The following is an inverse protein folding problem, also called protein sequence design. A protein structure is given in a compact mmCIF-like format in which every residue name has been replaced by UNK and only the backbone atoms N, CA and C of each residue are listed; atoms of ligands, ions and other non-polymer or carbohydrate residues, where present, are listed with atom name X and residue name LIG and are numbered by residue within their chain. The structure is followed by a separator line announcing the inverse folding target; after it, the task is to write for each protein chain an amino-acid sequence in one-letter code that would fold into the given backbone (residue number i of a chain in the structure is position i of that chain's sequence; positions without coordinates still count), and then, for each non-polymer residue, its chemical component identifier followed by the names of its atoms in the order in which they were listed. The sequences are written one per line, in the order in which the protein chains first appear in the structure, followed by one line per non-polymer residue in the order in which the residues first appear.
data_IF_272017222268
#
_entry.id   IF_272017222268
#
_cell.length_a   1.000
_cell.length_b   1.000
_cell.length_c   1.000
_cell.angle_alpha   90.00
_cell.angle_beta   90.00
_cell.angle_gamma   90.00
#
_symmetry.space_group_name_H-M   'P 1'
#
loop_
_entity.id
_entity.type
_entity.pdbx_description
1 polymer ?
#
# COMPACT_ATOMS: atom_id res chain seq x y z
N UNK A 1 10.16 24.20 12.26
CA UNK A 1 11.53 23.57 11.55
C UNK A 1 12.45 23.64 13.09
N UNK A 2 12.29 23.68 14.16
CA UNK A 2 13.44 23.36 15.39
C UNK A 2 12.84 22.26 15.95
N UNK A 3 11.93 22.22 16.37
CA UNK A 3 10.83 21.18 16.90
C UNK A 3 11.02 20.04 15.78
N UNK A 4 10.47 19.73 14.65
CA UNK A 4 10.90 19.12 13.98
C UNK A 4 12.35 18.19 14.14
N UNK A 5 13.28 19.16 13.65
CA UNK A 5 14.71 19.04 13.98
C UNK A 5 14.78 18.17 15.47
N UNK A 6 14.17 18.60 16.31
CA UNK A 6 14.13 17.99 17.69
C UNK A 6 13.87 16.35 17.59
N UNK A 7 12.74 16.31 17.25
CA UNK A 7 11.62 15.07 17.28
C UNK A 7 12.42 14.22 15.86
N UNK A 8 12.46 14.80 15.14
CA UNK A 8 12.34 13.72 13.81
C UNK A 8 13.58 13.59 13.71
N UNK A 9 14.89 14.06 14.15
CA UNK A 9 16.67 13.79 14.26
C UNK A 9 16.45 12.52 15.10
N UNK A 10 15.79 12.26 16.13
CA UNK A 10 15.60 11.52 17.01
C UNK A 10 15.31 9.84 16.93
N UNK A 11 13.89 10.06 16.02
CA UNK A 11 12.86 8.87 16.14
C UNK A 11 13.50 8.49 14.55
N UNK A 12 13.06 6.90 14.47
CA UNK A 12 13.04 5.92 13.37
C UNK A 12 12.25 5.02 12.95
N UNK A 13 11.66 5.04 12.19
CA UNK A 13 10.62 3.95 12.24
C UNK A 13 9.97 3.46 10.44
N UNK A 14 10.37 2.60 10.17
CA UNK A 14 9.84 1.92 8.60
C UNK A 14 8.86 2.81 7.58
N UNK A 15 7.75 3.37 8.63
CA UNK A 15 6.65 4.01 8.24
C UNK A 15 6.84 5.54 8.92
N UNK A 16 7.95 5.90 9.07
CA UNK A 16 7.83 7.21 9.46
C UNK A 16 8.42 7.81 8.13
N UNK A 17 8.19 9.30 7.72
CA UNK A 17 9.30 9.31 6.70
C UNK A 17 10.24 10.29 7.44
N UNK A 18 11.50 9.81 6.44
CA UNK A 18 13.07 10.07 7.13
C UNK A 18 13.59 11.48 6.85
N UNK A 19 13.98 12.03 8.17
CA UNK A 19 14.57 13.37 7.70
C UNK A 19 16.37 13.17 7.43
N UNK A 20 16.63 13.57 6.48
CA UNK A 20 17.75 13.22 6.30
C UNK A 20 19.13 14.53 6.74
N UNK A 21 18.19 15.50 6.94
CA UNK A 21 18.83 16.57 7.00
C UNK A 21 18.16 17.89 7.31
N UNK A 22 18.88 18.92 7.24
CA UNK A 22 17.99 20.45 7.31
C UNK A 22 19.38 22.07 7.03
N UNK A 23 18.55 22.69 6.26
CA UNK A 23 19.37 23.75 6.28
C UNK A 23 18.76 24.91 7.07
N UNK A 24 18.65 25.01 8.53
CA UNK A 24 18.45 25.99 9.46
C UNK A 24 17.90 27.76 8.82
N UNK A 25 19.15 28.17 8.36
CA UNK A 25 19.39 29.54 7.47
C UNK A 25 18.62 29.60 6.81
N UNK A 26 18.26 28.57 6.09
CA UNK A 26 17.27 28.80 4.93
C UNK A 26 16.23 28.29 4.82
N UNK A 27 15.37 27.96 6.22
CA UNK A 27 14.46 27.02 6.65
C UNK A 27 14.07 26.02 6.16
N UNK A 28 15.12 25.34 5.12
CA UNK A 28 15.09 23.68 4.35
C UNK A 28 14.89 22.45 5.04
N UNK A 29 13.68 21.91 5.29
CA UNK A 29 13.99 20.47 5.60
C UNK A 29 14.30 19.49 4.57
N UNK A 30 15.25 18.02 4.70
CA UNK A 30 15.50 17.36 3.39
C UNK A 30 14.98 15.94 3.61
N UNK A 31 14.36 15.45 2.85
CA UNK A 31 13.93 14.16 3.64
C UNK A 31 14.01 13.57 2.42
N UNK A 32 13.85 11.82 2.96
CA UNK A 32 13.74 10.90 1.90
C UNK A 32 12.67 10.96 0.63
N UNK A 33 12.89 10.61 -0.90
CA UNK A 33 12.03 10.91 -1.39
C UNK A 33 11.19 9.93 -1.90
N UNK A 34 9.90 9.95 -2.00
CA UNK A 34 8.44 9.27 -2.09
C UNK A 34 8.15 9.22 -3.54
N UNK A 35 8.37 8.04 -4.63
CA UNK A 35 8.22 7.82 -5.92
C UNK A 35 7.18 8.26 -6.14
N UNK A 36 5.80 7.62 -5.63
CA UNK A 36 4.48 7.33 -5.79
C UNK A 36 3.60 8.80 -5.32
N UNK A 37 4.76 9.29 -4.92
CA UNK A 37 3.62 10.73 -3.92
C UNK A 37 2.95 10.43 -3.15
N UNK A 38 2.17 11.19 -2.62
CA UNK A 38 0.92 11.51 -1.66
C UNK A 38 -0.17 9.97 -1.88
N UNK A 39 -0.53 9.73 -0.62
CA UNK A 39 -1.85 8.44 -0.96
C UNK A 39 -3.21 9.51 -1.63
N UNK A 40 -3.03 10.58 -1.01
CA UNK A 40 -4.22 11.47 -1.79
C UNK A 40 -3.61 11.57 -2.97
N UNK A 41 -2.96 11.77 -3.79
CA UNK A 41 -2.41 11.74 -5.32
C UNK A 41 -2.85 10.38 -5.77
N UNK A 42 -2.68 9.02 -4.89
CA UNK A 42 -2.73 8.25 -5.45
C UNK A 42 -4.67 7.27 -5.71
N UNK A 43 -5.28 7.78 -4.99
CA UNK A 43 -6.52 7.79 -4.51
C UNK A 43 -7.32 8.54 -5.39
N UNK A 44 -6.57 9.92 -5.67
CA UNK A 44 -7.37 10.77 -6.77
C UNK A 44 -6.75 10.26 -7.98
N UNK A 45 -5.88 9.76 -8.14
CA UNK A 45 -4.99 9.66 -9.50
C UNK A 45 -4.43 10.37 -10.81
N UNK A 46 -3.98 11.28 -9.52
CA UNK A 46 -3.39 12.75 -10.23
C UNK A 46 -2.41 12.69 -10.84
N UNK A 47 -1.59 11.61 -10.89
CA UNK A 47 -1.18 11.50 -12.09
C UNK A 47 -0.75 10.62 -13.18
N UNK A 48 -1.92 9.94 -12.98
CA UNK A 48 -2.51 8.57 -14.28
C UNK A 48 -1.61 7.41 -13.46
N UNK A 49 -1.62 7.29 -12.02
CA UNK A 49 -1.07 6.19 -11.37
C UNK A 49 -1.95 5.18 -11.25
N UNK A 50 -1.52 3.96 -11.36
CA UNK A 50 -2.45 3.13 -11.57
C UNK A 50 -3.31 2.80 -10.03
N UNK A 51 -4.74 2.26 -9.66
CA UNK A 51 -5.29 2.36 -8.89
C UNK A 51 -4.22 1.43 -7.40
N UNK A 52 -4.19 1.80 -6.32
CA UNK A 52 -4.39 0.86 -5.53
C UNK A 52 -4.92 -0.27 -5.08
N UNK A 53 -4.35 -1.76 -4.86
CA UNK A 53 -5.62 -2.77 -4.81
C UNK A 53 -6.08 -2.75 -3.84
N UNK A 54 -7.18 -3.31 -3.57
CA UNK A 54 -7.73 -3.78 -1.75
C UNK A 54 -6.34 -3.96 -1.29
N UNK A 55 -5.63 -4.69 -1.31
CA UNK A 55 -4.50 -5.56 -0.79
C UNK A 55 -3.50 -4.86 -0.22
N UNK A 56 -2.95 -3.38 -1.08
CA UNK A 56 -2.26 -2.05 -0.43
C UNK A 56 -2.80 -2.06 0.11
N UNK A 57 -4.62 -1.35 -0.16
CA UNK A 57 -4.92 -0.39 0.98
C UNK A 57 -5.23 -0.83 2.62
N UNK A 58 -5.26 -2.48 2.57
CA UNK A 58 -5.30 -2.73 4.26
C UNK A 58 -4.07 -2.98 4.38
N UNK A 59 -2.87 -2.87 3.84
CA UNK A 59 -1.51 -2.90 4.19
C UNK A 59 -1.04 -1.69 4.50
N UNK A 60 -1.38 -0.64 3.76
CA UNK A 60 -1.36 0.66 4.21
C UNK A 60 -1.84 1.41 5.34
N UNK A 61 -3.40 0.56 5.73
CA UNK A 61 -3.90 1.12 6.61
C UNK A 61 -3.40 0.36 8.23
N UNK A 62 -2.77 -0.59 7.90
CA UNK A 62 -1.41 -0.98 8.95
C UNK A 62 -0.63 -0.72 9.10
N UNK A 63 0.34 0.03 8.29
CA UNK A 63 1.27 0.63 8.28
C UNK A 63 1.11 2.30 9.00
N UNK A 64 0.41 2.65 8.60
CA UNK A 64 -0.23 3.96 9.12
C UNK A 64 -0.39 4.08 10.68
N UNK A 65 -1.06 2.45 11.26
CA UNK A 65 -1.05 2.61 12.64
C UNK A 65 -0.15 2.40 13.34
N UNK A 66 0.65 1.35 12.59
CA UNK A 66 2.16 0.93 13.49
C UNK A 66 2.61 2.22 13.34
N UNK A 67 2.46 3.24 12.81
CA UNK A 67 3.45 4.71 12.55
C UNK A 67 3.06 5.63 14.33
N UNK A 68 1.67 5.65 13.95
CA UNK A 68 0.95 6.42 15.29
C UNK A 68 1.37 5.59 16.94
N UNK A 69 1.37 4.12 16.71
CA UNK A 69 1.75 3.37 17.50
C UNK A 69 2.97 3.85 18.18
N UNK A 70 3.60 3.62 16.98
CA UNK A 70 5.56 4.30 17.61
C UNK A 70 5.76 5.56 18.26
N UNK A 71 4.61 6.35 17.50
CA UNK A 71 4.66 8.05 18.11
C UNK A 71 3.98 7.99 19.53
N UNK A 72 3.04 7.36 19.42
CA UNK A 72 2.70 7.32 20.97
C UNK A 72 3.00 6.67 21.79
N UNK A 73 3.49 6.00 21.64
CA UNK A 73 4.85 5.14 23.01
C UNK A 73 6.31 5.47 22.95
N UNK A 74 6.49 6.80 21.92
CA UNK A 74 7.57 7.22 22.10
C UNK A 74 8.41 7.67 23.65
N UNK A 75 9.32 7.47 23.84
CA UNK A 75 9.61 7.95 25.49
C UNK A 75 10.83 9.38 25.26
N UNK A 76 10.88 10.04 26.47
CA UNK A 76 10.21 10.33 27.33
C UNK A 76 8.66 10.48 27.33
N UNK A 77 8.28 11.50 26.40
CA UNK A 77 6.91 12.27 25.84
C UNK A 77 6.25 11.37 25.10
N UNK A 78 5.08 10.85 25.07
CA UNK A 78 4.42 10.71 23.60
C UNK A 78 4.38 11.74 22.72
N UNK A 79 3.99 11.37 21.51
CA UNK A 79 4.04 12.16 20.08
C UNK A 79 2.67 11.97 19.83
N UNK A 80 1.99 13.50 19.31
CA UNK A 80 0.61 13.37 19.37
C UNK A 80 0.98 13.72 17.56
N UNK A 81 0.13 13.18 15.89
CA UNK A 81 0.78 13.60 14.97
C UNK A 81 -0.13 14.76 14.34
N UNK A 82 -1.39 15.16 14.97
CA UNK A 82 -2.62 16.11 14.99
C UNK A 82 -3.01 16.39 13.73
N UNK A 83 -2.12 16.03 12.62
CA UNK A 83 -2.36 16.59 11.16
C UNK A 83 -2.47 14.78 10.26
N UNK A 84 -2.93 14.16 11.18
CA UNK A 84 -3.02 12.56 9.72
C UNK A 84 -4.05 13.17 8.37
N UNK A 85 -3.62 12.47 7.48
CA UNK A 85 -4.75 12.75 6.44
C UNK A 85 -3.78 12.12 5.00
N UNK A 86 -4.42 11.63 3.98
CA UNK A 86 -3.95 10.90 3.04
C UNK A 86 -2.77 11.79 2.57
N UNK A 87 -2.53 13.56 2.13
CA UNK A 87 -1.48 14.25 1.67
C UNK A 87 -0.61 14.20 2.49
N UNK A 88 -0.64 13.94 3.76
CA UNK A 88 0.56 14.06 4.96
C UNK A 88 0.96 11.84 4.99
N UNK A 89 0.63 11.02 3.96
CA UNK A 89 0.90 9.82 3.84
C UNK A 89 1.48 9.61 2.86
N UNK A 90 2.97 9.43 2.54
CA UNK A 90 3.80 8.86 1.20
C UNK A 90 3.85 7.76 0.99
N UNK A 91 4.24 7.40 -0.38
CA UNK A 91 4.42 6.36 -0.67
C UNK A 91 5.63 6.24 -1.57
N UNK A 92 6.55 5.48 -1.37
CA UNK A 92 7.85 4.72 -1.78
C UNK A 92 7.67 3.84 -3.24
N UNK A 93 8.50 3.52 -3.93
CA UNK A 93 8.21 2.76 -5.21
C UNK A 93 7.68 1.54 -5.17
N UNK A 94 7.68 0.88 -3.69
CA UNK A 94 7.25 -0.48 -3.35
C UNK A 94 5.73 -0.40 -2.85
N UNK A 95 5.18 0.84 -2.69
CA UNK A 95 4.03 1.23 -2.13
C UNK A 95 3.92 0.99 -0.34
N UNK A 96 5.07 1.13 -0.03
CA UNK A 96 5.36 1.24 1.26
C UNK A 96 5.03 2.40 1.91
N UNK A 97 3.72 2.64 2.84
CA UNK A 97 3.46 3.76 3.68
C UNK A 97 4.09 4.00 4.63
N UNK A 98 4.85 5.81 4.54
CA UNK A 98 5.13 6.71 5.15
C UNK A 98 4.77 7.98 6.00
N UNK A 99 4.39 8.14 6.76
CA UNK A 99 3.29 9.14 7.96
C UNK A 99 4.67 10.35 7.41
N UNK A 100 4.61 11.37 6.97
CA UNK A 100 5.11 12.60 7.08
C UNK A 100 4.45 14.30 7.76
N UNK A 101 4.82 15.25 7.47
CA UNK A 101 4.25 16.46 8.00
C UNK A 101 3.85 16.50 9.58
N UNK A 102 5.23 16.32 10.27
CA UNK A 102 5.05 16.27 11.66
C UNK A 102 5.17 18.01 12.10
N UNK A 103 5.09 18.67 11.62
CA UNK A 103 5.11 20.08 11.67
C UNK A 103 3.95 20.85 12.60
N UNK A 104 2.56 19.95 12.56
CA UNK A 104 1.98 20.65 13.58
C UNK A 104 1.73 19.11 15.47
N UNK A 105 3.01 18.58 15.17
CA UNK A 105 3.08 17.34 16.04
C UNK A 105 2.91 18.31 17.52
N UNK A 106 2.40 17.64 18.57
CA UNK A 106 2.86 17.99 20.19
C UNK A 106 3.28 16.61 20.56
N UNK A 107 4.15 17.33 21.95
CA UNK A 107 4.68 16.27 23.02
C UNK A 107 3.41 16.76 23.93
N UNK A 108 2.85 15.12 24.71
CA UNK A 108 2.51 14.86 25.95
C UNK A 108 3.03 15.03 26.83
N UNK A 109 2.86 16.38 28.19
CA UNK A 109 3.86 16.34 29.28
C UNK A 109 4.26 15.04 30.06
N UNK A 110 5.26 15.07 30.72
CA UNK A 110 6.15 13.76 30.85
C UNK A 110 4.94 13.53 32.60
N UNK A 111 4.57 12.29 32.58
CA UNK A 111 3.41 11.22 33.64
C UNK A 111 3.64 11.49 34.96
N UNK A 112 4.82 12.05 35.43
CA UNK A 112 5.31 12.80 36.76
C UNK A 112 4.13 13.95 37.18
N UNK A 113 3.67 14.54 36.31
CA UNK A 113 2.40 15.65 36.42
C UNK A 113 1.85 16.00 35.96
N UNK A 114 0.76 14.58 37.12
CA UNK A 114 -0.95 14.37 36.76
C UNK A 114 -1.07 13.50 35.61
N UNK A 115 -2.00 12.14 35.89
CA UNK A 115 -2.76 11.29 35.28
C UNK A 115 -3.12 11.66 33.59
N UNK A 116 -2.95 12.38 33.26
CA UNK A 116 -3.61 13.25 31.97
C UNK A 116 -2.55 12.57 30.29
N UNK A 117 -3.31 11.85 29.76
CA UNK A 117 -3.16 11.52 28.40
C UNK A 117 -3.58 12.52 27.17
N UNK A 118 -3.33 13.89 28.33
CA UNK A 118 -4.46 14.87 27.50
C UNK A 118 -3.82 16.48 27.22
N UNK A 119 -3.49 16.91 26.39
CA UNK A 119 -3.62 18.66 26.50
C UNK A 119 -4.26 19.35 26.35
N UNK A 120 -4.18 20.22 27.68
CA UNK A 120 -5.43 21.42 27.24
C UNK A 120 -5.14 22.64 26.91
N UNK A 121 -6.44 23.59 26.36
CA UNK A 121 -6.24 24.49 25.89
C UNK A 121 -5.32 24.67 24.53
N UNK A 122 -5.19 23.94 24.03
CA UNK A 122 -4.67 24.31 22.45
C UNK A 122 -5.88 24.90 21.39
N UNK A 123 -5.45 25.62 20.60
CA UNK A 123 -6.02 25.97 19.31
C UNK A 123 -6.25 24.97 18.66
N UNK A 124 -7.47 24.58 17.73
CA UNK A 124 -7.79 23.18 16.90
C UNK A 124 -6.74 24.29 15.63
N UNK A 125 -5.95 22.73 15.67
CA UNK A 125 -4.96 23.08 14.03
C UNK A 125 -5.20 21.45 13.28
N UNK A 126 -4.85 21.61 12.46
CA UNK A 126 -5.19 20.63 11.44
C UNK A 126 -6.12 20.48 10.42
N UNK A 127 -6.43 19.65 9.52
CA UNK A 127 -7.20 19.43 8.00
C UNK A 127 -8.63 19.62 8.41
N UNK A 128 -9.51 20.51 8.22
CA UNK A 128 -11.07 20.25 8.88
C UNK A 128 -11.80 18.94 9.32
N UNK A 129 -11.52 18.60 7.84
CA UNK A 129 -12.51 16.92 8.08
C UNK A 129 -11.88 16.24 8.87
N UNK A 130 -10.62 15.80 9.31
CA UNK A 130 -9.63 14.83 10.21
C UNK A 130 -9.53 15.20 11.16
N UNK A 131 -9.80 16.51 11.77
CA UNK A 131 -9.72 17.02 13.24
C UNK A 131 -10.64 16.27 14.04
N UNK A 132 -10.10 15.73 14.99
CA UNK A 132 -10.75 14.99 16.28
C UNK A 132 -11.83 16.09 16.89
N UNK A 133 -13.33 15.92 16.63
CA UNK A 133 -14.81 16.95 16.54
C UNK A 133 -14.66 17.13 17.79
N UNK A 134 -14.31 16.83 19.36
CA UNK A 134 -14.35 16.54 20.77
C UNK A 134 -12.59 17.41 20.67
N UNK A 135 -11.67 17.46 20.21
CA UNK A 135 -10.32 18.71 20.37
C UNK A 135 -10.87 20.13 19.50
N UNK A 136 -11.82 20.03 18.37
CA UNK A 136 -12.10 21.05 17.98
C UNK A 136 -13.25 21.78 18.66
N UNK A 137 -13.68 20.83 19.69
CA UNK A 137 -14.89 21.68 20.86
C UNK A 137 -14.18 22.44 21.64
N UNK A 138 -13.63 21.38 22.63
CA UNK A 138 -12.60 21.24 24.01
C UNK A 138 -11.46 22.06 23.93
N UNK A 139 -11.13 22.12 22.87
CA UNK A 139 -9.16 22.22 22.83
C UNK A 139 -8.40 21.68 23.08
N UNK A 140 -9.18 20.10 23.80
CA UNK A 140 -8.37 19.17 24.57
C UNK A 140 -7.66 17.81 23.26
N UNK A 141 -6.53 17.68 23.23
CA UNK A 141 -5.92 17.04 21.91
C UNK A 141 -5.62 15.74 22.88
N UNK A 142 -5.44 14.34 22.74
CA UNK A 142 -4.76 13.27 22.87
C UNK A 142 -4.62 11.85 21.38
N UNK A 143 -4.19 11.20 22.24
CA UNK A 143 -3.61 10.03 20.74
C UNK A 143 -5.19 9.71 20.55
N UNK A 144 -6.55 9.90 20.97
CA UNK A 144 -7.46 9.34 20.15
C UNK A 144 -7.91 10.44 19.15
N UNK A 145 -7.59 11.63 19.06
CA UNK A 145 -7.43 12.37 18.32
C UNK A 145 -6.86 11.59 17.06
N UNK A 146 -5.75 11.32 16.67
CA UNK A 146 -4.61 10.85 16.14
C UNK A 146 -5.80 9.53 15.63
N UNK A 147 -6.11 8.52 16.14
CA UNK A 147 -7.11 7.59 15.91
C UNK A 147 -8.68 8.00 14.86
N UNK A 148 -9.10 9.07 15.80
CA UNK A 148 -10.17 10.06 14.69
C UNK A 148 -9.64 10.12 13.13
N UNK A 149 -8.28 10.60 13.10
CA UNK A 149 -8.03 10.85 11.27
C UNK A 149 -7.60 9.54 11.03
N UNK A 150 -7.49 8.54 11.88
CA UNK A 150 -7.15 7.16 11.23
C UNK A 150 -8.73 6.69 10.66
N UNK A 151 -9.38 6.18 11.30
CA UNK A 151 -11.04 6.64 11.02
C UNK A 151 -11.10 6.78 9.49
N UNK A 152 -10.86 7.92 9.33
CA UNK A 152 -11.18 9.03 7.87
C UNK A 152 -10.45 8.50 7.21
N UNK A 153 -9.12 8.41 7.61
CA UNK A 153 -8.04 7.86 6.60
C UNK A 153 -8.71 6.30 6.15
N UNK A 154 -9.35 5.50 7.02
CA UNK A 154 -9.60 4.16 6.59
C UNK A 154 -10.65 4.38 5.72
N UNK A 155 -11.60 4.82 5.73
CA UNK A 155 -13.11 5.25 5.29
C UNK A 155 -12.73 5.46 3.70
N UNK A 156 -11.48 6.81 3.60
CA UNK A 156 -10.99 6.63 1.99
C UNK A 156 -10.25 5.59 1.20
N UNK A 157 -9.65 4.93 2.04
CA UNK A 157 -8.74 3.41 1.49
C UNK A 157 -10.26 2.99 0.73
N UNK A 158 -11.18 2.81 1.86
CA UNK A 158 -12.47 1.63 0.90
C UNK A 158 -13.39 2.07 -0.02
N UNK A 159 -13.11 3.87 0.00
CA UNK A 159 -14.46 3.90 -1.03
C UNK A 159 -13.93 5.42 -1.88
N UNK A 160 -12.25 5.54 -2.15
CA UNK A 160 -11.84 6.98 -2.87
C UNK A 160 -12.08 8.51 -3.06
N UNK A 161 -13.28 8.40 -2.01
CA UNK A 161 -14.54 9.45 -1.89
C UNK A 161 -13.81 10.34 -1.19
N UNK A 162 -14.16 12.02 -1.31
CA UNK A 162 -14.44 13.10 0.00
C UNK A 162 -14.48 12.44 0.95
N UNK A 163 -14.05 13.50 2.26
CA UNK A 163 -13.77 13.18 3.74
C UNK A 163 -15.14 13.91 4.27
N UNK A 164 -15.60 14.58 3.46
CA UNK A 164 -16.64 15.31 4.09
C UNK A 164 -17.91 14.63 4.52
N UNK A 165 -18.59 14.25 5.49
CA UNK A 165 -19.65 13.57 5.85
C UNK A 165 -19.32 12.14 5.84
N UNK A 166 -18.33 12.21 5.47
CA UNK A 166 -17.79 10.17 4.63
C UNK A 166 -18.40 9.26 5.79
N UNK A 167 -18.27 9.54 6.95
CA UNK A 167 -18.49 8.51 8.07
C UNK A 167 -20.03 8.26 8.08
N UNK A 168 -21.04 9.20 7.65
CA UNK A 168 -21.83 8.98 7.85
C UNK A 168 -22.57 8.03 6.35
N UNK A 169 -22.10 8.71 5.56
CA UNK A 169 -22.15 7.82 3.92
C UNK A 169 -22.23 5.84 4.26
N UNK A 170 -20.69 5.63 4.99
CA UNK A 170 -20.61 4.80 4.69
C UNK A 170 -21.07 4.09 6.19
N UNK A 171 -21.67 4.52 7.07
CA UNK A 171 -22.44 3.97 7.93
C UNK A 171 -24.21 3.73 7.40
N UNK A 172 -24.79 4.19 7.05
CA UNK A 172 -25.86 4.11 6.35
C UNK A 172 -25.85 3.14 5.24
N UNK A 173 -24.92 3.40 4.78
CA UNK A 173 -24.63 2.30 3.28
C UNK A 173 -24.15 0.46 4.11
N UNK A 174 -23.75 0.70 5.27
CA UNK A 174 -23.64 -0.67 5.85
C UNK A 174 -24.75 -1.11 6.23
N UNK A 175 -26.62 -0.19 6.98
CA UNK A 175 -27.55 -0.30 7.46
C UNK A 175 -28.36 -0.85 6.37
N UNK A 176 -28.13 0.06 5.16
CA UNK A 176 -29.04 -0.29 4.35
C UNK A 176 -28.82 -1.55 3.09
N UNK A 177 -27.42 -1.92 4.07
CA UNK A 177 -26.65 -3.45 2.94
C UNK A 177 -26.60 -2.78 1.31
N UNK A 178 -26.14 -1.48 1.32
CA UNK A 178 -25.69 -1.14 -0.14
C UNK A 178 -24.11 -0.84 -0.13
N UNK A 179 -23.18 -1.25 1.13
CA UNK A 179 -21.72 -0.80 1.79
C UNK A 179 -21.22 -1.07 -0.29
N UNK A 180 -21.06 -2.38 -0.79
CA UNK A 180 -20.95 -2.52 -1.88
C UNK A 180 -20.81 -1.30 -3.39
N UNK A 181 -21.62 -0.71 -3.16
CA UNK A 181 -22.35 0.40 -4.20
C UNK A 181 -21.07 1.79 -3.83
N UNK A 182 -20.64 1.77 -2.35
CA UNK A 182 -20.33 2.96 -2.23
C UNK A 182 -18.18 2.06 -2.32
N UNK A 183 -17.74 1.25 -2.23
CA UNK A 183 -16.52 0.50 -2.21
C UNK A 183 -16.14 1.05 -3.77
N UNK A 184 -14.72 1.82 -3.93
CA UNK A 184 -14.05 2.02 -4.87
C UNK A 184 -13.62 0.56 -5.70
N UNK A 185 -14.45 0.36 -6.83
CA UNK A 185 -14.44 -0.76 -7.68
C UNK A 185 -13.02 -0.50 -8.75
N UNK A 186 -12.09 0.52 -8.62
CA UNK A 186 -11.20 0.17 -9.38
C UNK A 186 -9.73 -0.27 -8.15
N UNK A 187 -10.56 -0.79 -7.04
CA UNK A 187 -9.49 -1.43 -5.95
C UNK A 187 -9.41 -2.92 -6.48
N UNK A 188 -9.89 -3.44 -7.45
CA UNK A 188 -10.09 -5.08 -7.43
C UNK A 188 -11.49 -5.35 -6.84
N UNK A 189 -11.54 -6.83 -6.60
CA UNK A 189 -12.39 -7.54 -5.90
C UNK A 189 -12.43 -7.50 -4.48
N UNK A 190 -13.19 -6.90 -3.69
CA UNK A 190 -12.95 -6.47 -2.13
C UNK A 190 -13.30 -7.96 -1.33
N UNK A 191 -13.14 -8.39 -0.20
CA UNK A 191 -13.31 -9.60 0.44
C UNK A 191 -14.49 -8.73 1.32
N UNK A 192 -15.75 -9.00 1.12
CA UNK A 192 -16.53 -8.30 1.47
C UNK A 192 -16.87 -8.45 2.83
N UNK A 193 -16.70 -9.75 3.73
CA UNK A 193 -16.49 -10.26 5.14
C UNK A 193 -15.14 -9.08 6.17
N UNK A 194 -14.17 -9.00 5.18
CA UNK A 194 -13.51 -8.49 6.11
C UNK A 194 -13.69 -6.99 5.47
N UNK A 195 -13.59 -6.70 4.78
CA UNK A 195 -13.77 -5.40 4.22
C UNK A 195 -15.06 -4.21 5.00
N UNK A 196 -15.89 -5.29 5.33
CA UNK A 196 -17.10 -4.40 6.62
C UNK A 196 -16.33 -4.42 7.76
N UNK A 197 -15.32 -5.78 7.93
CA UNK A 197 -14.81 -5.73 9.18
C UNK A 197 -14.19 -4.44 9.74
N UNK A 198 -13.29 -3.85 8.64
CA UNK A 198 -12.34 -2.81 8.45
C UNK A 198 -13.23 -1.34 8.52
N UNK A 199 -14.28 -1.55 7.63
CA UNK A 199 -15.14 -0.40 7.38
C UNK A 199 -16.04 0.21 9.33
N UNK A 200 -16.12 -1.30 9.90
CA UNK A 200 -16.96 -1.04 11.17
C UNK A 200 -15.85 -0.55 12.00
N UNK A 201 -14.77 -1.06 12.08
CA UNK A 201 -13.48 -0.79 12.70
C UNK A 201 -13.08 0.50 12.85
N UNK A 202 -13.33 1.14 11.28
CA UNK A 202 -12.51 2.83 10.57
C UNK A 202 -14.04 3.61 11.63
N UNK A 203 -15.16 3.03 11.09
CA UNK A 203 -16.60 3.94 11.76
C UNK A 203 -16.53 4.04 13.49
N UNK A 204 -15.79 3.45 14.05
CA UNK A 204 -15.83 3.23 15.46
C UNK A 204 -14.46 4.07 16.05
N UNK A 205 -13.03 4.22 15.08
CA UNK A 205 -12.31 5.19 15.63
C UNK A 205 -12.71 6.61 15.18
N UNK A 206 -13.59 6.90 14.30
CA UNK A 206 -14.24 8.10 14.10
C UNK A 206 -15.34 8.43 14.67
N UNK A 207 -15.81 7.73 16.11
CA UNK A 207 -16.67 8.33 17.27
C UNK A 207 -16.69 9.43 17.50
N UNK A 208 -17.37 10.47 17.39
CA UNK A 208 -18.03 11.65 18.06
C UNK A 208 -17.45 12.17 19.40
N UNK A 209 -17.37 10.96 19.95
CA UNK A 209 -16.97 11.04 21.54
C UNK A 209 -15.71 10.39 21.24
N UNK A 210 -14.39 10.87 22.25
CA UNK A 210 -13.15 9.97 22.31
C UNK A 210 -13.17 8.84 23.36
N UNK A 211 -14.33 8.89 24.04
CA UNK A 211 -14.31 7.73 25.15
C UNK A 211 -14.62 6.57 24.50
N UNK A 212 -15.73 6.67 23.70
CA UNK A 212 -16.46 5.52 22.50
C UNK A 212 -15.51 5.05 21.65
N UNK A 213 -14.21 5.93 21.12
CA UNK A 213 -13.02 5.48 20.17
C UNK A 213 -12.41 4.26 21.01
N UNK A 214 -11.70 3.03 19.71
CA UNK A 214 -10.74 2.18 20.62
C UNK A 214 -9.45 2.45 21.03
N UNK A 215 -9.19 1.81 21.59
CA UNK A 215 -7.85 1.81 21.73
C UNK A 215 -6.94 1.33 20.86
N UNK A 216 -6.36 2.14 20.38
CA UNK A 216 -4.81 1.83 19.15
C UNK A 216 -4.24 0.86 19.45
N UNK A 217 -3.77 0.48 20.49
CA UNK A 217 -3.06 -1.06 20.54
C UNK A 217 -3.65 -2.17 21.18
N UNK A 218 -4.54 -1.93 21.83
CA UNK A 218 -5.21 -3.10 22.26
C UNK A 218 -6.80 -3.76 21.26
N UNK A 219 -7.36 -3.01 20.12
CA UNK A 219 -8.22 -3.06 19.19
C UNK A 219 -7.89 -2.87 17.82
N UNK A 220 -7.52 -1.47 17.86
CA UNK A 220 -6.78 -0.97 16.39
C UNK A 220 -6.25 -1.87 15.71
N UNK A 221 -4.84 -1.88 16.50
CA UNK A 221 -3.69 -2.46 15.51
C UNK A 221 -3.98 -4.38 15.54
N UNK A 222 -4.35 -4.97 16.56
CA UNK A 222 -4.72 -6.37 16.08
C UNK A 222 -6.16 -6.67 15.02
N UNK A 223 -7.01 -5.92 15.23
CA UNK A 223 -7.58 -6.01 13.97
C UNK A 223 -6.92 -5.76 12.48
N UNK A 224 -6.11 -4.72 12.14
CA UNK A 224 -5.57 -4.53 10.99
C UNK A 224 -4.40 -5.33 10.81
N UNK A 225 -3.87 -6.02 11.85
CA UNK A 225 -2.60 -6.87 11.67
C UNK A 225 -3.36 -8.45 10.97
N UNK A 226 -4.40 -8.47 11.35
CA UNK A 226 -5.20 -9.96 10.62
C UNK A 226 -5.41 -9.19 9.38
N UNK A 227 -6.23 -8.49 9.21
CA UNK A 227 -6.45 -8.40 8.14
C UNK A 227 -5.41 -7.55 6.65
N UNK A 228 -4.37 -7.57 7.61
CA UNK A 228 -3.00 -7.24 6.23
C UNK A 228 -2.64 -8.45 6.07
N UNK A 229 -2.71 -9.87 7.04
CA UNK A 229 -2.35 -11.10 6.82
C UNK A 229 -3.36 -11.77 5.57
N UNK A 230 -4.92 -11.28 5.90
CA UNK A 230 -5.54 -11.99 4.32
C UNK A 230 -5.09 -11.22 3.54
N UNK A 231 -4.46 -9.84 3.37
CA UNK A 231 -4.02 -9.01 2.07
C UNK A 231 -3.13 -9.47 1.76
N UNK A 232 -2.11 -10.17 2.20
CA UNK A 232 -0.86 -10.69 1.95
C UNK A 232 -1.20 -11.99 1.29
N UNK A 233 -1.85 -12.99 1.81
CA UNK A 233 -1.92 -13.99 1.05
C UNK A 233 -2.59 -13.93 -0.07
N UNK A 234 -3.56 -12.88 -0.10
CA UNK A 234 -4.34 -12.93 -1.54
C UNK A 234 -3.45 -12.13 -2.54
N UNK A 235 -2.61 -11.16 -2.23
CA UNK A 235 -1.48 -11.01 -3.11
C UNK A 235 -0.19 -12.22 -3.45
N UNK A 236 0.06 -12.82 -2.00
CA UNK A 236 1.12 -14.09 -2.70
C UNK A 236 0.14 -14.86 -3.53
N UNK A 237 -1.23 -15.23 -3.54
CA UNK A 237 -1.90 -16.11 -4.20
C UNK A 237 -2.16 -14.94 -5.73
N UNK A 238 -2.19 -14.29 -5.95
CA UNK A 238 -2.48 -12.89 -7.27
C UNK A 238 -0.83 -13.19 -8.08
N UNK A 239 0.21 -12.67 -7.44
CA UNK A 239 1.35 -12.87 -7.66
C UNK A 239 1.81 -14.33 -8.26
N UNK A 240 1.40 -15.71 -7.39
CA UNK A 240 1.31 -17.28 -8.06
C UNK A 240 0.51 -17.04 -9.45
N UNK A 241 -0.34 -16.54 -9.38
CA UNK A 241 -1.64 -16.18 -10.56
C UNK A 241 -0.81 -15.82 -11.50
N UNK A 242 0.33 -15.32 -11.68
CA UNK A 242 0.99 -15.13 -12.72
C UNK A 242 1.90 -16.43 -12.85
N UNK A 243 1.12 -17.55 -13.52
CA UNK A 243 2.36 -19.10 -13.08
C UNK A 243 3.64 -19.06 -14.09
N UNK A 244 4.42 -19.40 -13.62
CA UNK A 244 5.89 -19.35 -13.98
C UNK A 244 5.58 -20.20 -15.24
N UNK A 245 6.24 -19.53 -16.69
CA UNK A 245 5.89 -20.18 -18.41
C UNK A 245 6.02 -21.76 -18.13
N UNK A 246 4.89 -21.93 -18.78
CA UNK A 246 5.31 -23.92 -18.36
C UNK A 246 6.23 -23.99 -19.78
N UNK A 247 7.10 -25.18 -18.88
CA UNK A 247 8.39 -25.66 -19.26
C UNK A 247 8.57 -25.76 -21.01
N UNK A 248 7.40 -26.06 -21.57
CA UNK A 248 7.21 -26.09 -23.21
C UNK A 248 7.05 -25.00 -24.21
N UNK A 249 6.64 -24.19 -23.17
CA UNK A 249 6.97 -22.95 -23.30
C UNK A 249 8.64 -22.29 -23.78
N UNK A 250 9.47 -22.37 -23.22
CA UNK A 250 10.96 -22.26 -22.89
C UNK A 250 11.41 -22.63 -24.29
N UNK A 251 12.69 -21.47 -24.57
CA UNK A 251 13.40 -22.13 -25.80
C UNK A 251 14.58 -23.04 -24.72
N UNK A 252 14.94 -24.19 -25.34
CA UNK A 252 16.35 -24.54 -24.92
C UNK A 252 17.55 -24.22 -24.88
N UNK A 253 17.90 -23.19 -26.30
CA UNK A 253 18.86 -22.35 -26.28
C UNK A 253 18.70 -21.26 -25.69
N UNK A 254 17.75 -20.27 -25.60
CA UNK A 254 17.48 -18.83 -25.09
C UNK A 254 17.68 -18.99 -23.73
N UNK A 255 16.53 -20.38 -23.15
CA UNK A 255 16.09 -20.21 -21.49
C UNK A 255 15.17 -18.95 -21.09
N UNK A 256 14.31 -18.90 -22.62
CA UNK A 256 13.11 -17.58 -22.29
C UNK A 256 11.96 -18.59 -23.58
N UNK A 257 10.83 -17.57 -23.05
CA UNK A 257 9.49 -17.79 -23.44
C UNK A 257 9.86 -17.80 -25.21
N UNK A 258 9.34 -18.44 -25.74
CA UNK A 258 9.28 -19.10 -27.20
C UNK A 258 8.43 -17.55 -27.83
N UNK A 259 9.18 -17.14 -28.73
CA UNK A 259 8.19 -15.96 -29.63
C UNK A 259 8.20 -16.15 -30.83
N UNK A 260 8.36 -17.08 -31.75
CA UNK A 260 8.22 -17.75 -32.55
C UNK A 260 8.88 -19.27 -32.49
N UNK A 261 7.91 -19.62 -32.43
CA UNK A 261 8.20 -21.53 -32.16
C UNK A 261 8.07 -22.25 -33.12
N UNK A 262 9.45 -22.70 -33.75
CA UNK A 262 9.65 -23.80 -34.93
C UNK A 262 10.40 -25.45 -34.67
N UNK A 263 10.09 -26.48 -34.65
CA UNK A 263 10.54 -27.46 -35.24
C UNK A 263 11.53 -27.73 -35.87
N UNK A 264 12.40 -28.31 -35.22
CA UNK A 264 13.50 -28.94 -36.15
C UNK A 264 13.48 -30.41 -36.30
N UNK A 265 14.47 -30.87 -37.26
CA UNK A 265 14.19 -32.32 -37.55
C UNK A 265 14.61 -33.52 -36.51
N UNK A 266 14.91 -32.73 -35.33
CA UNK A 266 15.53 -33.68 -33.91
C UNK A 266 14.04 -33.51 -33.67
N UNK A 267 12.80 -33.00 -33.82
CA UNK A 267 11.98 -33.35 -33.03
C UNK A 267 11.29 -32.11 -32.19
N UNK A 268 12.13 -31.47 -31.34
CA UNK A 268 12.64 -30.34 -30.59
C UNK A 268 11.84 -28.80 -31.08
N UNK A 269 11.47 -28.46 -30.23
CA UNK A 269 10.73 -26.97 -30.60
C UNK A 269 11.87 -25.82 -29.60
N UNK A 270 12.32 -24.76 -31.01
CA UNK A 270 13.08 -24.16 -30.52
C UNK A 270 12.53 -22.28 -30.84
N UNK A 271 13.07 -21.31 -30.29
CA UNK A 271 12.93 -19.96 -31.02
C UNK A 271 13.58 -20.01 -32.66
N UNK A 272 12.58 -19.40 -33.54
CA UNK A 272 13.42 -19.17 -34.75
C UNK A 272 14.30 -18.93 -35.19
N UNK A 273 14.57 -17.56 -34.45
CA UNK A 273 16.00 -16.66 -34.59
C UNK A 273 17.45 -17.79 -34.16
N UNK A 274 17.14 -18.12 -33.13
CA UNK A 274 17.82 -18.54 -31.95
C UNK A 274 18.43 -20.55 -33.01
N UNK A 275 17.20 -20.84 -33.49
CA UNK A 275 17.67 -21.74 -33.99
C UNK A 275 18.20 -22.07 -35.20
N UNK A 276 17.89 -20.48 -36.36
CA UNK A 276 18.76 -20.53 -37.32
C UNK A 276 20.25 -20.12 -37.12
N UNK A 277 20.60 -19.61 -36.01
CA UNK A 277 21.67 -19.06 -35.22
C UNK A 277 22.28 -19.79 -35.12
N UNK A 278 22.14 -21.15 -34.57
CA UNK A 278 22.64 -22.57 -33.74
C UNK A 278 22.72 -23.12 -35.62
N UNK A 279 22.09 -23.42 -36.27
CA UNK A 279 21.86 -23.64 -37.54
C UNK A 279 23.27 -23.69 -38.92
N UNK A 280 23.35 -22.13 -38.51
CA UNK A 280 24.22 -21.69 -39.29
C UNK A 280 25.46 -21.77 -39.04
N UNK A 281 25.86 -22.40 -38.36
CA UNK A 281 27.45 -23.13 -37.57
C UNK A 281 27.51 -24.71 -37.39
N UNK A 282 26.50 -25.06 -37.00
CA UNK A 282 26.26 -26.29 -36.79
C UNK A 282 25.51 -27.04 -37.26
N UNK A 283 25.56 -28.34 -37.25
CA UNK A 283 24.65 -29.73 -38.13
C UNK A 283 24.24 -30.55 -36.97
N UNK A 284 24.31 -30.27 -35.97
CA UNK A 284 23.93 -31.12 -34.82
C UNK A 284 22.67 -30.25 -34.34
N UNK A 285 21.92 -31.24 -33.17
CA UNK A 285 21.16 -30.66 -32.27
C UNK A 285 20.89 -30.15 -30.53
N UNK A 286 21.07 -28.94 -30.64
CA UNK A 286 20.83 -28.28 -29.72
C UNK A 286 20.77 -28.51 -27.76
N UNK A 287 19.99 -29.99 -28.51
CA UNK A 287 19.08 -30.33 -27.43
C UNK A 287 19.99 -31.96 -26.88
N UNK A 288 20.60 -32.60 -28.24
CA UNK A 288 20.95 -33.96 -27.73
C UNK A 288 22.32 -34.32 -28.30
N UNK A 289 23.08 -32.65 -28.72
CA UNK A 289 23.81 -32.99 -29.57
C UNK A 289 24.59 -33.89 -30.31
N UNK A 290 23.30 -34.87 -30.99
CA UNK A 290 23.28 -35.64 -31.97
C UNK A 290 23.62 -34.85 -33.91
N UNK A 291 23.66 -35.57 -34.45
CA UNK A 291 23.91 -35.08 -36.06
C UNK A 291 22.46 -34.89 -36.40
N UNK A 292 21.98 -33.33 -36.94
CA UNK A 292 20.43 -33.89 -37.40
C UNK A 292 20.36 -34.18 -38.76
N UNK A 293 19.48 -35.12 -39.00
CA UNK A 293 18.75 -35.44 -40.34
C UNK A 293 19.14 -34.58 -41.62
N UNK A 294 18.83 -33.09 -41.33
CA UNK A 294 18.53 -32.26 -42.11
C UNK A 294 18.52 -30.90 -41.32
N UNK A 295 18.29 -29.50 -41.48
CA UNK A 295 18.18 -27.98 -41.30
C UNK A 295 16.72 -27.35 -41.69
N UNK A 296 15.55 -28.44 -41.88
CA UNK A 296 14.14 -28.14 -42.17
C UNK A 296 13.81 -27.90 -40.55
N UNK A 297 13.13 -26.59 -40.62
CA UNK A 297 12.50 -25.61 -39.58
C UNK A 297 10.96 -26.07 -40.08
N UNK A 298 9.88 -26.40 -39.02
CA UNK A 298 8.71 -26.38 -39.21
C UNK A 298 8.16 -25.20 -38.08
N UNK A 299 7.11 -24.69 -39.04
CA UNK A 299 6.57 -23.62 -37.66
C UNK A 299 5.77 -24.44 -36.71
N UNK A 300 5.35 -24.15 -35.86
CA UNK A 300 5.00 -24.66 -34.57
C UNK A 300 3.67 -23.90 -33.93
N UNK A 301 2.52 -23.61 -35.09
CA UNK A 301 1.19 -22.70 -34.88
C UNK A 301 0.58 -23.13 -33.57
N UNK A 302 0.44 -24.10 -32.99
CA UNK A 302 -0.27 -24.70 -31.79
C UNK A 302 0.53 -24.54 -30.97
N UNK A 303 1.74 -24.32 -30.43
CA UNK A 303 2.81 -24.22 -29.41
C UNK A 303 2.83 -22.19 -29.86
N UNK A 304 2.61 -21.42 -30.83
CA UNK A 304 2.43 -20.60 -30.34
C UNK A 304 1.38 -19.52 -30.48
N UNK A 305 -0.20 -20.28 -30.85
CA UNK A 305 -1.53 -19.91 -30.10
C UNK A 305 -1.10 -20.13 -28.45
N UNK A 306 -0.73 -21.12 -27.83
CA UNK A 306 -0.80 -21.51 -26.64
C UNK A 306 0.12 -20.80 -25.90
N UNK A 307 0.78 -20.80 -26.11
CA UNK A 307 1.44 -18.91 -25.76
C UNK A 307 1.04 -18.00 -25.81
N UNK A 308 0.55 -17.43 -27.01
CA UNK A 308 -0.58 -16.25 -27.37
C UNK A 308 -1.51 -15.96 -25.77
N UNK A 309 -2.17 -16.76 -25.93
CA UNK A 309 -3.32 -17.32 -24.69
C UNK A 309 -3.02 -17.55 -23.66
N UNK A 310 -1.73 -18.17 -22.94
CA UNK A 310 -1.04 -17.99 -21.76
C UNK A 310 -0.31 -16.35 -21.47
N UNK A 311 0.01 -15.42 -22.40
CA UNK A 311 0.48 -14.22 -22.51
C UNK A 311 -0.97 -13.54 -22.10
N UNK A 312 -1.72 -13.95 -22.64
CA UNK A 312 -2.83 -13.01 -22.34
C UNK A 312 -4.00 -13.12 -21.31
N UNK A 313 -3.61 -13.77 -20.31
CA UNK A 313 -4.25 -14.45 -19.44
C UNK A 313 -3.27 -14.54 -18.06
N UNK A 314 -2.32 -13.52 -17.81
CA UNK A 314 -0.90 -12.91 -17.65
C UNK A 314 -1.02 -11.45 -17.36
N UNK A 315 -2.11 -10.35 -17.89
CA UNK A 315 -2.42 -9.44 -18.66
C UNK A 315 -3.50 -9.18 -17.53
#
# INVERSE_FOLDING_TARGET
MLFQLEVLGKIRHPHLLMMLGACPEHGCLVYEYMENGSLDDMLQRRNNTPPLTWFDRFRIAWEVATALMFLHSSKPEPIIHRDLKPANILLDRNLVSKIGDVGLSTLLPSMDQYLSTMIKNTAPVGTFCYIDPEYQRTGVVSMKSDVYALGIVILQLLTARSPMGLAHVVETALEDGRFLDILDATAGQWPLDETQELAALALRCSEMRRRDRPDLNKNVLPTLERLKDVANKARESALQGHTAPPSHFICPILQEVMIDPYVASDGYTYDRKAIELWLSTNNTSPMTNLRLPNKSLIPNHSLRSAIMDWRSKGK
#
